data_IF_497425893684
#
_entry.id   IF_497425893684
#
_cell.length_a   1.000
_cell.length_b   1.000
_cell.length_c   1.000
_cell.angle_alpha   90.00
_cell.angle_beta   90.00
_cell.angle_gamma   90.00
#
_symmetry.space_group_name_H-M   'P 1'
#
loop_
_entity.id
_entity.type
_entity.pdbx_description
1 polymer ?
#
# COMPACT_ATOMS: atom_id res chain seq x y z
N UNK A 1 18.53 8.13 10.22
CA UNK A 1 18.94 6.60 9.69
C UNK A 1 19.40 5.85 10.64
N UNK A 2 19.02 6.07 12.48
CA UNK A 2 19.38 5.29 13.25
C UNK A 2 18.62 4.20 13.73
N UNK A 3 17.32 3.95 13.21
CA UNK A 3 16.53 2.75 13.16
C UNK A 3 16.26 1.97 11.92
N UNK A 4 17.10 0.63 11.13
CA UNK A 4 17.15 0.21 10.35
C UNK A 4 15.78 -0.83 9.76
N UNK A 5 14.92 -1.02 10.18
CA UNK A 5 13.38 -0.84 10.51
C UNK A 5 12.84 0.40 9.41
N UNK A 6 12.32 1.06 9.95
CA UNK A 6 12.25 2.50 9.07
C UNK A 6 13.07 2.24 8.13
N UNK A 7 14.41 2.41 7.83
CA UNK A 7 14.56 2.81 6.59
C UNK A 7 14.35 1.46 5.29
N UNK A 8 14.37 -0.24 5.76
CA UNK A 8 13.68 -1.19 4.73
C UNK A 8 12.23 -0.66 4.28
N UNK A 9 11.39 -0.19 5.54
CA UNK A 9 10.17 -0.03 5.21
C UNK A 9 9.78 1.26 4.04
N UNK A 10 10.62 2.30 4.55
CA UNK A 10 11.03 3.41 3.95
C UNK A 10 11.35 2.83 2.01
N UNK A 11 11.89 2.21 2.08
CA UNK A 11 12.28 1.26 0.46
C UNK A 11 11.59 1.03 -0.08
N UNK A 12 10.58 0.04 0.63
CA UNK A 12 9.52 -0.53 0.08
C UNK A 12 8.61 0.36 -0.23
N UNK A 13 8.24 1.28 -0.26
CA UNK A 13 7.36 2.33 -0.76
C UNK A 13 7.28 2.82 -1.62
N UNK A 14 8.32 2.87 -2.50
CA UNK A 14 8.14 3.77 -3.94
C UNK A 14 7.85 2.54 -4.89
N UNK A 15 7.71 0.98 -4.55
CA UNK A 15 7.00 0.13 -5.53
C UNK A 15 5.57 -0.28 -4.77
N UNK A 16 5.50 -0.04 -3.74
CA UNK A 16 3.99 -0.54 -3.27
C UNK A 16 3.11 0.73 -3.57
N UNK A 17 3.46 2.06 -3.07
CA UNK A 17 2.37 3.20 -3.82
C UNK A 17 2.58 3.53 -5.33
N UNK A 18 3.84 3.57 -5.88
CA UNK A 18 4.18 3.70 -6.88
C UNK A 18 3.07 3.33 -7.94
N UNK A 19 2.96 1.85 -8.02
CA UNK A 19 1.88 0.78 -8.34
C UNK A 19 0.86 0.68 -8.39
N UNK A 20 0.48 1.25 -7.26
CA UNK A 20 -0.93 1.42 -6.54
C UNK A 20 -1.69 2.54 -6.77
N UNK A 21 -0.80 4.05 -7.17
CA UNK A 21 -1.34 4.49 -8.18
C UNK A 21 -1.75 4.63 -9.43
N UNK A 22 -0.74 3.73 -9.78
CA UNK A 22 -0.59 3.44 -11.46
C UNK A 22 -2.43 2.56 -11.84
N UNK A 23 -2.25 1.26 -10.44
CA UNK A 23 -3.23 0.19 -10.92
C UNK A 23 -5.00 1.07 -10.83
N UNK A 24 -4.71 1.71 -9.61
CA UNK A 24 -6.08 3.01 -9.46
C UNK A 24 -6.40 3.41 -11.42
N UNK A 25 -5.67 4.35 -12.20
CA UNK A 25 -5.55 5.01 -12.49
C UNK A 25 -5.58 4.42 -14.08
N UNK A 26 -4.92 3.48 -14.10
CA UNK A 26 -5.22 2.65 -15.41
C UNK A 26 -6.44 1.40 -15.91
N UNK A 27 -6.98 1.52 -14.37
CA UNK A 27 -8.68 0.44 -13.98
C UNK A 27 -9.15 1.03 -15.11
N UNK A 28 -10.20 2.32 -15.05
CA UNK A 28 -10.90 2.73 -15.84
C UNK A 28 -10.87 2.71 -17.52
N UNK A 29 -9.89 3.03 -17.89
CA UNK A 29 -9.13 2.97 -19.43
C UNK A 29 -9.35 1.39 -19.93
N UNK A 30 -8.85 0.54 -18.68
CA UNK A 30 -8.63 -1.25 -18.94
C UNK A 30 -10.01 -1.47 -19.02
N UNK A 31 -11.00 -1.24 -18.36
CA UNK A 31 -12.45 -2.05 -18.19
C UNK A 31 -13.19 -1.12 -19.03
N UNK A 32 -12.87 0.02 -19.99
CA UNK A 32 -13.47 0.44 -21.16
C UNK A 32 -12.89 -0.43 -22.37
N UNK A 33 -11.56 -0.91 -22.81
CA UNK A 33 -11.46 -1.83 -23.48
C UNK A 33 -11.82 -2.78 -23.46
N UNK A 34 -11.76 -3.70 -22.08
CA UNK A 34 -12.41 -5.07 -22.19
C UNK A 34 -13.42 -5.21 -22.60
N UNK A 35 -14.55 -4.09 -22.46
CA UNK A 35 -16.32 -4.06 -22.30
C UNK A 35 -16.12 -3.73 -23.74
N UNK A 36 -15.24 -3.40 -24.68
CA UNK A 36 -15.55 -3.13 -26.15
C UNK A 36 -15.94 -1.49 -26.44
N UNK A 37 -15.97 -1.23 -25.19
CA UNK A 37 -17.28 0.32 -25.61
C UNK A 37 -16.54 1.21 -24.69
N UNK A 38 -15.93 2.68 -25.67
CA UNK A 38 -14.67 3.61 -24.87
C UNK A 38 -16.08 4.36 -24.46
N UNK A 39 -17.23 4.35 -25.05
CA UNK A 39 -17.82 5.64 -24.34
C UNK A 39 -19.06 5.05 -23.19
N UNK A 40 -18.78 4.18 -22.49
CA UNK A 40 -19.33 3.50 -21.52
C UNK A 40 -19.04 3.92 -19.98
N UNK A 41 -18.83 5.29 -20.28
CA UNK A 41 -17.74 5.80 -19.08
C UNK A 41 -19.06 5.75 -17.28
N UNK A 42 -20.28 5.02 -17.86
CA UNK A 42 -21.43 4.56 -16.94
C UNK A 42 -20.91 2.91 -15.93
N UNK A 43 -19.99 2.72 -16.45
CA UNK A 43 -19.46 0.94 -15.89
C UNK A 43 -17.99 1.83 -15.62
N UNK A 44 -17.85 2.82 -15.97
CA UNK A 44 -16.20 3.01 -16.02
C UNK A 44 -16.73 3.57 -14.11
N UNK A 45 -17.17 4.18 -13.91
CA UNK A 45 -18.04 5.05 -12.70
C UNK A 45 -18.75 3.96 -11.87
N UNK A 46 -19.26 3.48 -12.01
CA UNK A 46 -19.56 1.62 -11.34
C UNK A 46 -18.51 1.28 -10.78
N UNK A 47 -17.64 0.18 -11.80
CA UNK A 47 -16.27 -0.43 -11.43
C UNK A 47 -15.41 0.64 -10.16
N UNK A 48 -15.51 1.54 -10.71
CA UNK A 48 -14.44 2.48 -9.54
C UNK A 48 -15.28 2.91 -8.28
N UNK A 49 -16.17 2.78 -8.07
CA UNK A 49 -17.26 2.67 -7.28
C UNK A 49 -16.86 1.63 -6.25
N UNK A 50 -17.23 0.24 -7.30
CA UNK A 50 -16.93 -0.87 -6.11
C UNK A 50 -15.57 -1.00 -5.78
N UNK A 51 -14.63 -0.74 -6.34
CA UNK A 51 -13.22 -0.77 -5.87
C UNK A 51 -13.04 0.17 -4.56
N UNK A 52 -13.97 1.21 -4.83
CA UNK A 52 -13.62 2.31 -3.45
C UNK A 52 -14.30 1.64 -2.30
N UNK A 53 -15.51 1.04 -2.54
CA UNK A 53 -16.19 -0.04 -1.38
C UNK A 53 -15.02 -1.10 -0.68
N UNK A 54 -14.67 -1.56 -1.82
CA UNK A 54 -13.62 -2.90 -1.34
C UNK A 54 -12.32 -1.90 -0.52
N UNK A 55 -12.13 -0.92 -1.29
CA UNK A 55 -10.77 -0.12 0.04
C UNK A 55 -11.26 0.11 1.00
N UNK A 56 -12.71 0.78 1.24
CA UNK A 56 -13.39 1.07 2.77
C UNK A 56 -13.56 -0.16 3.18
N UNK A 57 -14.03 -1.43 3.07
CA UNK A 57 -14.16 -2.58 3.50
C UNK A 57 -12.63 -2.63 4.07
N UNK A 58 -11.74 -2.62 2.85
CA UNK A 58 -10.11 -3.13 4.02
C UNK A 58 -9.51 -2.22 4.91
N UNK A 59 -9.70 -0.67 4.80
CA UNK A 59 -9.11 0.10 5.91
C UNK A 59 -10.41 -0.81 7.08
N UNK A 60 -11.23 -0.51 7.04
CA UNK A 60 -12.49 -1.30 7.90
C UNK A 60 -12.04 -2.62 8.92
N UNK A 61 -11.55 -3.36 7.53
CA UNK A 61 -11.13 -4.94 8.40
C UNK A 61 -9.59 -4.72 8.84
N UNK A 62 -8.67 -3.68 8.56
CA UNK A 62 -7.53 -3.33 9.11
C UNK A 62 -6.97 -4.52 10.53
N UNK A 63 -7.41 -3.86 11.54
CA UNK A 63 -7.39 -4.43 12.59
C UNK A 63 -7.66 -6.04 12.64
N UNK A 64 -8.86 -6.49 12.15
CA UNK A 64 -9.39 -7.90 11.57
C UNK A 64 -7.90 -8.72 11.35
N UNK A 65 -7.52 -8.17 10.55
CA UNK A 65 -6.64 -8.78 9.56
C UNK A 65 -4.95 -9.04 10.02
N UNK A 66 -5.06 -7.49 10.57
CA UNK A 66 -3.98 -7.51 11.75
C UNK A 66 -4.05 -8.65 13.06
N UNK A 67 -5.11 -8.71 13.44
CA UNK A 67 -5.12 -9.43 14.86
C UNK A 67 -5.26 -10.96 14.08
N UNK A 68 -4.70 -11.25 13.00
CA UNK A 68 -4.60 -13.10 12.68
C UNK A 68 -3.34 -12.56 12.74
N UNK A 69 -2.16 -11.68 12.73
CA UNK A 69 -0.66 -12.54 12.98
C UNK A 69 -0.06 -11.63 14.32
N UNK A 70 0.96 -12.59 14.57
CA UNK A 70 1.35 -11.77 15.62
C UNK A 70 2.09 -10.64 15.44
N UNK A 71 2.92 -10.45 14.13
CA UNK A 71 3.57 -9.59 13.64
C UNK A 71 2.86 -8.64 12.58
N UNK A 72 2.50 -7.02 12.75
CA UNK A 72 2.33 -6.53 11.92
C UNK A 72 3.34 -6.14 10.55
N UNK A 73 4.20 -6.64 10.00
CA UNK A 73 5.30 -7.10 8.68
C UNK A 73 4.68 -8.09 8.38
N UNK A 74 4.38 -9.18 9.16
CA UNK A 74 3.43 -10.46 8.73
C UNK A 74 1.97 -9.93 7.77
N UNK A 75 1.66 -9.52 8.22
CA UNK A 75 0.03 -9.00 8.14
C UNK A 75 0.63 -7.89 6.71
N UNK A 76 2.03 -7.63 6.34
CA UNK A 76 2.09 -6.56 5.60
C UNK A 76 2.55 -7.41 3.94
N UNK A 77 3.22 -8.48 4.52
CA UNK A 77 3.56 -9.65 3.78
C UNK A 77 2.75 -10.19 2.86
N UNK A 78 1.79 -10.52 4.17
CA UNK A 78 0.67 -11.87 3.17
C UNK A 78 -0.14 -10.29 2.34
N UNK A 79 -0.27 -9.08 2.68
CA UNK A 79 -1.32 -7.82 1.86
C UNK A 79 -0.24 -7.52 0.51
N UNK A 80 0.67 -7.78 0.39
CA UNK A 80 1.79 -7.49 -0.79
C UNK A 80 1.83 -8.71 -1.46
N UNK A 81 1.99 -9.85 -0.95
CA UNK A 81 2.03 -10.90 -1.94
C UNK A 81 1.04 -10.97 -2.66
N UNK A 82 -0.22 -10.60 -1.47
CA UNK A 82 -1.85 -10.99 -2.34
C UNK A 82 -1.77 -10.02 -3.32
N UNK A 83 -1.89 -8.68 -3.00
CA UNK A 83 -1.75 -7.88 -4.00
C UNK A 83 -0.83 -7.62 -5.58
N UNK A 84 0.65 -8.05 -4.94
CA UNK A 84 1.19 -9.12 -6.37
C UNK A 84 0.50 -10.05 -7.12
N UNK A 85 0.16 -10.77 -6.30
CA UNK A 85 -0.49 -11.98 -7.28
C UNK A 85 -2.17 -11.36 -7.95
N UNK A 86 -2.68 -10.74 -7.14
CA UNK A 86 -3.82 -10.45 -7.56
C UNK A 86 -3.41 -9.08 -9.35
N UNK A 87 -2.50 -8.45 -9.40
CA UNK A 87 -2.02 -8.19 -10.45
C UNK A 87 -1.92 -8.44 -11.57
N UNK A 88 -0.63 -9.82 -10.87
CA UNK A 88 -0.41 -10.69 -12.32
C UNK A 88 -1.54 -11.48 -12.50
N UNK A 89 -2.72 -12.23 -11.97
CA UNK A 89 -3.39 -12.35 -12.68
C UNK A 89 -4.67 -12.13 -13.55
N UNK A 90 -4.68 -10.61 -13.08
CA UNK A 90 -5.47 -9.70 -13.81
C UNK A 90 -4.52 -9.41 -14.86
N UNK A 91 -3.39 -9.82 -15.48
CA UNK A 91 -2.62 -9.98 -16.76
C UNK A 91 -2.52 -11.37 -17.32
N UNK A 92 -2.82 -11.85 -16.56
CA UNK A 92 -3.31 -13.66 -17.58
C UNK A 92 -4.73 -13.57 -17.49
N UNK A 93 -5.92 -13.39 -16.76
CA UNK A 93 -7.28 -13.65 -16.66
C UNK A 93 -7.83 -12.21 -17.49
N UNK A 94 -7.59 -11.77 -18.57
CA UNK A 94 -8.22 -10.18 -19.06
C UNK A 94 -9.90 -10.74 -19.55
N UNK A 95 -10.58 -10.99 -18.38
CA UNK A 95 -12.15 -10.80 -18.30
C UNK A 95 -12.78 -9.70 -17.73
N UNK A 96 -13.27 -9.07 -18.04
CA UNK A 96 -13.99 -7.68 -17.72
C UNK A 96 -14.53 -8.16 -16.05
N UNK A 97 -15.21 -9.27 -15.52
CA UNK A 97 -15.55 -9.74 -14.33
C UNK A 97 -14.42 -10.28 -13.71
N UNK A 98 -13.69 -11.03 -14.38
CA UNK A 98 -12.48 -11.51 -13.47
C UNK A 98 -11.22 -10.48 -12.76
N UNK A 99 -11.35 -9.04 -13.71
CA UNK A 99 -10.29 -8.15 -13.92
C UNK A 99 -11.09 -6.90 -12.36
N UNK A 100 -12.79 -7.00 -12.75
CA UNK A 100 -13.22 -6.51 -11.78
C UNK A 100 -13.12 -7.04 -9.79
N UNK A 101 -13.30 -8.58 -10.03
CA UNK A 101 -13.07 -9.19 -9.40
C UNK A 101 -11.44 -9.35 -8.36
N UNK A 102 -10.61 -8.93 -9.29
CA UNK A 102 -9.32 -9.29 -9.21
C UNK A 102 -8.95 -7.71 -8.41
N UNK A 103 -9.21 -6.63 -9.07
CA UNK A 103 -8.89 -5.74 -8.45
C UNK A 103 -9.63 -5.02 -7.34
N UNK A 104 -10.63 -5.74 -6.99
CA UNK A 104 -11.66 -5.02 -5.78
C UNK A 104 -10.49 -6.10 -4.50
N UNK A 105 -9.99 -7.30 -4.53
CA UNK A 105 -9.48 -7.98 -4.00
C UNK A 105 -8.01 -6.87 -3.34
N UNK A 106 -7.69 -6.72 -5.10
CA UNK A 106 -5.95 -5.68 -4.86
C UNK A 106 -6.52 -4.40 -3.82
N UNK A 107 -7.54 -3.64 -4.07
CA UNK A 107 -7.81 -2.90 -3.71
C UNK A 107 -8.06 -2.44 -2.06
N UNK A 108 -9.03 -4.33 -1.46
CA UNK A 108 -9.24 -4.21 -0.20
C UNK A 108 -7.38 -4.52 0.61
N UNK A 109 -6.67 -5.10 0.29
CA UNK A 109 -5.59 -5.31 0.51
C UNK A 109 -4.43 -4.13 0.77
N UNK A 110 -4.97 -3.31 -0.04
CA UNK A 110 -4.08 -2.26 -0.40
C UNK A 110 -4.36 -1.68 0.62
N UNK A 111 -5.66 -0.94 0.64
CA UNK A 111 -6.04 -0.43 1.92
C UNK A 111 -6.37 -0.78 3.26
N UNK A 112 -6.00 -1.72 3.62
CA UNK A 112 -5.76 -2.80 4.69
C UNK A 112 -4.33 -2.60 5.31
N UNK A 113 -3.56 -2.52 4.40
CA UNK A 113 -2.28 -2.53 4.60
C UNK A 113 -1.72 -1.38 4.98
N UNK A 114 -2.17 0.21 4.80
CA UNK A 114 -1.80 1.25 4.91
C UNK A 114 -2.12 1.69 6.28
N UNK A 115 -3.28 1.22 7.22
CA UNK A 115 -3.13 1.26 8.55
C UNK A 115 -2.14 0.56 9.53
N UNK A 116 -1.89 -0.57 9.06
CA UNK A 116 -0.88 -1.44 9.66
C UNK A 116 0.26 -0.47 9.01
N UNK A 117 0.65 -0.10 8.06
CA UNK A 117 2.00 -0.05 7.86
C UNK A 117 2.40 1.27 8.55
N UNK A 118 1.61 2.17 8.82
CA UNK A 118 1.08 3.44 9.11
C UNK A 118 1.66 3.57 11.03
N UNK A 119 0.68 2.40 11.82
CA UNK A 119 1.26 2.04 13.18
C UNK A 119 2.55 1.83 13.53
N UNK A 120 3.02 0.33 12.25
CA UNK A 120 4.53 -0.10 12.48
C UNK A 120 5.17 1.29 12.61
N UNK A 121 5.05 2.01 11.56
CA UNK A 121 6.15 3.20 11.68
C UNK A 121 6.16 4.37 12.92
N UNK A 122 4.84 4.44 13.53
CA UNK A 122 4.55 5.37 14.44
C UNK A 122 4.96 4.81 15.45
N UNK A 123 5.14 3.96 15.76
CA UNK A 123 5.70 3.15 16.66
C UNK A 123 7.48 3.33 17.41
N UNK A 124 7.96 3.20 15.92
CA UNK A 124 8.89 3.26 16.09
C UNK A 124 9.92 4.82 16.13
N UNK A 125 9.11 5.67 15.29
CA UNK A 125 9.70 7.13 15.27
C UNK A 125 9.71 7.88 16.39
N UNK A 126 10.78 8.07 17.03
CA UNK A 126 9.90 9.12 18.14
C UNK A 126 9.16 10.58 17.97
N UNK A 127 8.59 11.01 18.85
CA UNK A 127 7.43 12.01 18.65
C UNK A 127 8.07 13.41 18.07
N UNK A 128 9.43 13.84 18.54
CA UNK A 128 10.26 15.11 18.01
C UNK A 128 10.27 14.68 16.28
N UNK A 129 10.51 13.58 16.06
CA UNK A 129 10.85 13.61 14.06
C UNK A 129 9.45 12.88 14.08
N UNK A 130 8.44 12.68 14.00
CA UNK A 130 7.52 12.23 13.30
C UNK A 130 6.91 12.47 11.89
N UNK A 131 7.02 13.97 12.13
CA UNK A 131 6.62 14.33 10.70
C UNK A 131 7.37 14.56 10.14
N UNK A 132 8.61 14.81 10.15
CA UNK A 132 9.35 14.70 9.17
C UNK A 132 9.78 13.52 8.72
N UNK A 133 10.06 12.21 9.32
CA UNK A 133 10.44 10.92 8.99
C UNK A 133 9.22 10.36 7.63
N UNK A 134 7.87 10.59 8.37
CA UNK A 134 6.59 10.63 8.09
C UNK A 134 6.49 11.74 6.10
N UNK A 135 6.89 12.83 6.52
CA UNK A 135 6.68 13.25 5.26
C UNK A 135 7.70 12.90 4.19
N UNK A 136 8.80 12.38 4.65
CA UNK A 136 10.00 12.27 4.11
C UNK A 136 9.51 10.26 3.36
N UNK A 137 9.23 9.90 4.04
CA UNK A 137 8.38 8.65 3.71
C UNK A 137 7.10 8.29 2.30
N UNK A 138 6.51 9.87 2.83
CA UNK A 138 5.91 10.11 1.43
C UNK A 138 5.78 10.55 0.16
N UNK A 139 7.23 11.40 0.21
CA UNK A 139 7.66 12.03 -0.79
C UNK A 139 8.51 10.48 -1.12
N UNK A 140 9.08 10.18 -0.80
CA UNK A 140 9.58 8.35 -1.51
C UNK A 140 8.45 7.51 -2.11
N UNK A 141 7.69 7.58 -1.29
CA UNK A 141 6.59 6.80 -2.25
C UNK A 141 5.59 7.61 -3.24
N UNK A 142 5.62 9.13 -3.69
CA UNK A 142 5.16 9.75 -4.52
C UNK A 142 6.67 9.72 -5.91
N UNK A 143 7.38 9.74 -5.21
CA UNK A 143 8.98 9.88 -6.30
C UNK A 143 8.81 8.17 -6.72
N UNK A 144 8.46 7.00 -6.01
CA UNK A 144 7.85 6.00 -7.03
C UNK A 144 6.62 6.10 -7.78
N UNK A 145 6.09 6.64 -7.90
CA UNK A 145 4.65 7.31 -8.63
C UNK A 145 5.29 7.97 -9.72
N UNK A 146 6.29 9.00 -10.03
CA UNK A 146 7.12 9.74 -11.12
C UNK A 146 7.44 8.79 -11.85
N UNK A 147 8.33 7.90 -11.50
CA UNK A 147 8.72 6.70 -12.11
C UNK A 147 8.15 5.68 -12.74
N UNK A 148 7.57 4.98 -11.92
CA UNK A 148 6.78 3.71 -12.39
C UNK A 148 5.60 4.44 -12.97
N UNK A 149 4.52 4.96 -13.11
CA UNK A 149 3.48 5.10 -13.82
C UNK A 149 3.94 5.29 -15.22
N UNK A 150 5.10 6.32 -15.87
CA UNK A 150 4.88 6.46 -17.26
C UNK A 150 5.40 4.64 -17.56
N UNK A 151 6.29 4.64 -16.49
CA UNK A 151 7.33 3.22 -17.21
C UNK A 151 6.08 2.15 -17.47
N UNK A 152 5.06 1.48 -16.66
CA UNK A 152 3.44 0.99 -16.64
C UNK A 152 2.72 1.52 -17.73
N UNK A 153 2.78 2.87 -17.61
CA UNK A 153 1.87 3.71 -18.80
C UNK A 153 2.39 3.56 -20.27
N UNK A 154 3.89 3.26 -20.69
CA UNK A 154 4.41 3.31 -21.92
C UNK A 154 4.13 1.61 -22.38
N UNK A 155 4.59 0.75 -21.12
CA UNK A 155 4.42 -0.91 -21.18
C UNK A 155 2.80 -1.32 -21.56
N UNK A 156 1.81 -0.27 -21.19
CA UNK A 156 0.14 -0.25 -21.70
C UNK A 156 0.06 -0.01 -23.39
N UNK A 157 0.59 1.15 -23.33
CA UNK A 157 1.03 1.39 -24.81
C UNK A 157 1.36 0.86 -25.92
N UNK A 158 2.62 0.17 -25.39
CA UNK A 158 3.34 -0.75 -26.36
C UNK A 158 2.78 -1.69 -26.77
N UNK A 159 2.30 -2.40 -25.20
CA UNK A 159 1.94 -3.95 -25.35
C UNK A 159 0.21 -4.43 -24.90
N UNK A 160 -0.22 -4.09 -23.98
CA UNK A 160 -1.38 -4.08 -23.35
C UNK A 160 -1.38 -3.15 -21.94
N UNK A 161 -2.62 -3.05 -21.86
CA UNK A 161 -3.01 -3.08 -19.97
C UNK A 161 -2.90 -4.36 -19.10
N UNK A 162 -3.15 -5.50 -19.76
CA UNK A 162 -2.49 -6.74 -19.40
C UNK A 162 -1.14 -6.82 -19.02
N UNK A 163 -0.34 -6.77 -19.81
CA UNK A 163 0.90 -6.70 -19.59
C UNK A 163 1.39 -5.66 -19.04
N UNK A 164 1.02 -4.75 -18.57
CA UNK A 164 1.68 -3.66 -17.76
C UNK A 164 1.12 -3.79 -15.92
N UNK A 165 0.06 -4.17 -15.85
CA UNK A 165 -0.14 -4.73 -14.71
C UNK A 165 0.16 -6.08 -14.55
N UNK A 166 0.94 -6.70 -15.02
CA UNK A 166 2.36 -7.88 -14.81
C UNK A 166 3.09 -7.28 -14.52
N UNK A 167 3.98 -6.34 -15.30
CA UNK A 167 4.76 -5.80 -14.92
C UNK A 167 4.29 -4.90 -13.39
N UNK A 168 3.71 -4.75 -13.23
CA UNK A 168 3.21 -3.76 -11.58
C UNK A 168 3.23 -5.01 -10.85
N UNK A 169 2.48 -6.17 -11.33
CA UNK A 169 3.19 -6.85 -10.22
C UNK A 169 4.51 -7.12 -9.78
N UNK A 170 5.15 -7.71 -10.95
CA UNK A 170 6.75 -8.01 -10.45
C UNK A 170 7.40 -6.75 -9.57
N UNK A 171 6.95 -5.04 -9.76
CA UNK A 171 7.34 -4.22 -9.32
C UNK A 171 6.71 -4.38 -7.69
N UNK A 172 5.73 -4.49 -7.76
CA UNK A 172 4.90 -4.56 -6.59
C UNK A 172 5.99 -6.17 -5.80
N UNK A 173 6.24 -6.80 -6.01
CA UNK A 173 6.98 -8.33 -5.79
C UNK A 173 8.46 -7.57 -5.14
N UNK A 174 8.79 -6.13 -5.65
CA UNK A 174 10.24 -6.27 -4.99
C UNK A 174 10.35 -5.26 -3.96
N UNK A 175 9.52 -4.83 -2.88
CA UNK A 175 9.10 -4.66 -1.91
C UNK A 175 9.22 -5.61 -0.92
N UNK A 176 9.07 -7.02 -0.95
CA UNK A 176 8.51 -8.32 -0.33
C UNK A 176 9.99 -8.59 0.53
N UNK A 177 10.97 -8.03 0.08
CA UNK A 177 12.47 -8.54 0.38
C UNK A 177 12.84 -6.88 1.46
N UNK A 178 12.31 -6.24 1.59
CA UNK A 178 12.64 -5.10 1.84
C UNK A 178 11.74 -5.04 3.45
N UNK A 179 10.64 -5.67 3.64
CA UNK A 179 9.04 -5.59 4.12
C UNK A 179 9.75 -7.13 5.41
N UNK A 180 10.62 -7.94 4.63
CA UNK A 180 11.09 -8.92 5.27
C UNK A 180 12.69 -8.75 5.88
N UNK A 181 13.28 -7.77 5.05
CA UNK A 181 14.51 -7.33 6.12
C UNK A 181 14.20 -6.17 7.51
N UNK A 182 13.03 -5.54 7.07
CA UNK A 182 12.52 -4.76 7.89
C UNK A 182 11.64 -5.71 8.93
N UNK A 183 11.72 -6.56 8.94
CA UNK A 183 11.07 -8.09 9.85
C UNK A 183 11.57 -8.56 10.39
N UNK A 184 13.49 -8.85 9.97
CA UNK A 184 14.28 -9.66 10.78
C UNK A 184 15.17 -8.26 11.75
N UNK A 185 14.70 -7.59 11.69
CA UNK A 185 15.37 -6.09 12.44
C UNK A 185 14.73 -6.51 14.42
N UNK A 186 13.29 -7.52 14.11
CA UNK A 186 12.80 -7.74 15.34
C UNK A 186 12.32 -6.61 16.36
N UNK A 187 11.79 -5.49 15.70
CA UNK A 187 11.20 -4.22 16.59
C UNK A 187 10.05 -4.21 17.42
N UNK A 188 10.42 -3.71 18.22
CA UNK A 188 9.25 -3.61 19.50
C UNK A 188 7.82 -3.39 18.91
N UNK A 189 7.80 -2.76 18.57
CA UNK A 189 6.64 -1.75 17.37
C UNK A 189 5.61 -2.89 16.61
N UNK A 190 6.77 -3.98 15.95
CA UNK A 190 6.17 -5.11 15.22
C UNK A 190 5.16 -6.40 15.86
N UNK A 191 5.47 -6.38 16.80
CA UNK A 191 4.85 -7.05 17.98
C UNK A 191 3.54 -6.26 18.73
N UNK A 192 3.39 -5.32 18.74
CA UNK A 192 2.57 -4.01 18.90
C UNK A 192 2.94 -3.32 19.98
N UNK A 193 3.82 -3.82 20.98
CA UNK A 193 4.53 -3.13 21.95
C UNK A 193 4.81 -1.72 22.19
N UNK A 194 4.54 -0.24 22.43
CA UNK A 194 5.05 0.63 22.10
C UNK A 194 6.57 0.73 23.18
N UNK A 195 7.29 1.64 22.21
CA UNK A 195 8.72 2.03 22.94
C UNK A 195 8.50 2.73 24.09
N UNK A 196 8.63 2.14 25.20
CA UNK A 196 8.97 3.26 26.47
C UNK A 196 9.48 4.48 25.95
N UNK A 197 8.65 5.64 25.49
CA UNK A 197 9.81 6.79 25.40
C UNK A 197 8.43 7.97 24.15
N UNK A 198 7.83 7.40 23.58
CA UNK A 198 7.10 7.81 22.46
C UNK A 198 5.74 8.33 23.12
N UNK A 199 5.55 8.19 24.30
CA UNK A 199 4.75 9.18 24.94
C UNK A 199 5.59 9.72 25.72
N UNK A 200 5.61 11.66 24.98
CA UNK A 200 5.48 12.19 25.89
C UNK A 200 5.27 12.56 27.17
N UNK A 201 5.75 12.77 28.57
CA UNK A 201 5.71 13.13 29.77
C UNK A 201 4.87 14.51 29.19
N UNK A 202 3.67 14.63 29.64
CA UNK A 202 2.76 15.57 29.89
C UNK A 202 3.29 15.92 31.44
N UNK A 203 4.18 17.38 31.61
CA UNK A 203 4.48 17.33 32.94
C UNK A 203 3.74 18.33 33.54
N UNK A 204 2.33 17.92 34.32
CA UNK A 204 1.77 19.20 34.50
C UNK A 204 2.22 20.34 34.95
N UNK A 205 1.33 21.52 34.47
CA UNK A 205 1.70 22.50 34.73
C UNK A 205 1.33 22.66 36.40
N UNK A 206 2.56 23.03 36.73
CA UNK A 206 2.71 23.92 38.20
C UNK A 206 1.72 24.49 38.07
N UNK A 207 0.38 24.35 39.13
CA UNK A 207 -0.08 25.85 39.30
C UNK A 207 0.27 26.28 40.41
N UNK A 208 1.08 27.44 39.67
CA UNK A 208 1.32 28.38 40.82
C UNK A 208 0.17 29.03 41.56
N UNK A 209 -0.39 28.77 42.68
CA UNK A 209 -0.98 29.25 43.72
C UNK A 209 0.07 30.56 44.24
N UNK A 210 -0.56 31.68 43.73
CA UNK A 210 -0.32 33.02 44.69
C UNK A 210 -1.45 33.80 44.01
#
# INVERSE_FOLDING_TARGET
>A
WRVPSIKWMMLASPFTAGVGIYAFYALQPFLLELNGNPEAYGIAGVTAAIVAGAQIVGGVAAPRIRGLFRLRTSALLLAVGVSASTLLLIGIFSQFWAVIALISVWGLMFAASMPIRQSYMNGMIPSNQRATILSFDSMLGSSGGVVIQPVLGRAADTYSYATSYMFGAALTTMALPFIWLSRRQKAAADAGVSTPGAEGTVEPAATSRD
#
